data_IF_908624446698
#
_entry.id   IF_908624446698
#
_cell.length_a   1.000
_cell.length_b   1.000
_cell.length_c   1.000
_cell.angle_alpha   90.00
_cell.angle_beta   90.00
_cell.angle_gamma   90.00
#
_symmetry.space_group_name_H-M   'P 1'
#
loop_
_entity.id
_entity.type
_entity.pdbx_description
1 polymer ?
#
# COMPACT_ATOMS: atom_id res chain seq x y z
N UNK A 1 12.87 -6.37 16.41
CA UNK A 1 11.51 -7.33 16.18
C UNK A 1 10.35 -6.07 16.73
N UNK A 2 10.72 -5.95 18.01
CA UNK A 2 9.43 -4.64 18.12
C UNK A 2 8.36 -4.35 17.25
N UNK A 3 9.03 -3.21 16.13
CA UNK A 3 8.22 -2.84 15.23
C UNK A 3 7.79 -3.84 14.25
N UNK A 4 8.29 -4.77 14.04
CA UNK A 4 7.36 -5.63 13.45
C UNK A 4 6.31 -6.20 13.74
N UNK A 5 6.15 -6.60 15.20
CA UNK A 5 5.27 -6.92 16.02
C UNK A 5 4.15 -5.77 16.12
N UNK A 6 4.58 -4.63 16.25
CA UNK A 6 3.44 -3.14 16.32
C UNK A 6 2.95 -3.16 14.58
N UNK A 7 3.72 -3.86 13.61
CA UNK A 7 3.01 -3.55 12.44
C UNK A 7 2.05 -4.92 12.21
N UNK A 8 2.39 -5.66 12.55
CA UNK A 8 1.89 -7.11 12.06
C UNK A 8 0.48 -6.78 13.09
N UNK A 9 0.07 -5.91 14.64
CA UNK A 9 -1.11 -5.72 14.95
C UNK A 9 -1.95 -5.01 14.33
N UNK A 10 -1.02 -3.88 13.72
CA UNK A 10 -1.90 -2.75 13.33
C UNK A 10 -2.30 -3.29 11.68
N UNK A 11 -1.60 -3.98 10.77
CA UNK A 11 -2.02 -4.29 9.80
C UNK A 11 -3.46 -5.79 9.65
N UNK A 12 -3.26 -6.89 10.89
CA UNK A 12 -4.28 -7.26 11.40
C UNK A 12 -5.20 -6.37 11.24
N UNK A 13 -5.35 -5.58 11.88
CA UNK A 13 -6.36 -4.76 12.07
C UNK A 13 -6.68 -3.95 10.84
N UNK A 14 -6.26 -2.71 10.20
CA UNK A 14 -5.95 -2.50 8.91
C UNK A 14 -6.53 -3.21 8.13
N UNK A 15 -6.29 -4.36 7.77
CA UNK A 15 -6.91 -5.48 6.79
C UNK A 15 -8.31 -6.54 7.03
N UNK A 16 -8.39 -6.33 8.27
CA UNK A 16 -9.63 -6.72 8.75
C UNK A 16 -10.75 -5.83 8.10
N UNK A 17 -10.72 -4.67 8.32
CA UNK A 17 -12.05 -3.61 7.92
C UNK A 17 -11.82 -3.63 6.30
N UNK A 18 -10.90 -3.54 5.80
CA UNK A 18 -10.45 -3.81 4.77
C UNK A 18 -11.22 -4.60 4.04
N UNK A 19 -11.44 -5.41 4.54
CA UNK A 19 -11.59 -6.92 3.51
C UNK A 19 -12.85 -7.03 3.58
N UNK A 20 -14.00 -6.63 4.99
CA UNK A 20 -15.74 -6.26 5.23
C UNK A 20 -15.78 -4.88 4.40
N UNK A 21 -14.57 -3.86 3.94
CA UNK A 21 -15.31 -3.00 3.75
C UNK A 21 -16.37 -2.77 2.52
N UNK A 22 -16.41 -3.77 1.51
CA UNK A 22 -17.42 -4.13 0.39
C UNK A 22 -18.30 -4.27 0.31
N UNK A 23 -18.31 -4.61 1.47
CA UNK A 23 -19.91 -5.82 1.97
C UNK A 23 -20.50 -4.74 2.95
N UNK A 24 -20.03 -4.24 3.59
CA UNK A 24 -20.20 -3.24 4.91
C UNK A 24 -21.18 -1.74 4.13
N UNK A 25 -20.10 -1.56 2.97
CA UNK A 25 -21.08 -0.47 2.41
C UNK A 25 -22.39 -0.54 1.47
N UNK A 26 -22.03 -1.79 0.73
CA UNK A 26 -23.04 -2.44 0.09
C UNK A 26 -24.32 -2.36 0.40
N UNK A 27 -23.68 -4.42 1.59
CA UNK A 27 -25.19 -4.87 1.86
C UNK A 27 -25.49 -4.61 3.60
N UNK A 28 -24.31 -4.32 4.28
CA UNK A 28 -24.93 -3.85 5.63
C UNK A 28 -25.72 -2.45 5.46
N UNK A 29 -25.23 -1.17 5.19
CA UNK A 29 -25.94 -0.14 5.09
C UNK A 29 -26.57 -0.03 3.41
N UNK A 30 -26.74 -0.40 2.91
CA UNK A 30 -27.29 -0.07 1.65
C UNK A 30 -27.21 1.01 0.77
N UNK A 31 -25.94 1.09 0.92
CA UNK A 31 -25.41 2.41 0.19
C UNK A 31 -24.84 1.83 -1.48
N UNK A 32 -24.94 2.76 -2.38
CA UNK A 32 -24.28 2.43 -4.04
C UNK A 32 -23.19 2.21 -4.01
N UNK A 33 -23.25 1.56 -5.16
CA UNK A 33 -21.70 0.99 -5.96
C UNK A 33 -21.24 2.33 -5.98
N UNK A 34 -21.43 3.71 -6.14
CA UNK A 34 -21.09 4.87 -6.37
C UNK A 34 -20.51 5.01 -5.03
N UNK A 35 -20.92 4.76 -3.95
CA UNK A 35 -20.60 5.03 -2.67
C UNK A 35 -19.47 4.48 -2.03
N UNK A 36 -19.59 3.16 -3.01
CA UNK A 36 -18.30 2.01 -2.02
C UNK A 36 -17.03 2.55 -3.36
N UNK A 37 -17.35 2.86 -4.49
CA UNK A 37 -16.29 3.33 -5.65
C UNK A 37 -15.64 4.83 -4.86
N UNK A 38 -16.24 5.47 -4.35
CA UNK A 38 -15.61 6.89 -3.47
C UNK A 38 -14.94 6.28 -2.15
N UNK A 39 -15.25 5.36 -1.38
CA UNK A 39 -14.68 4.77 -0.71
C UNK A 39 -13.24 4.43 -0.75
N UNK A 40 -13.64 3.05 -1.56
CA UNK A 40 -12.02 2.23 -2.10
C UNK A 40 -11.36 3.14 -3.12
N UNK A 41 -11.64 4.15 -3.93
CA UNK A 41 -10.81 5.29 -4.40
C UNK A 41 -10.21 6.00 -3.19
N UNK A 42 -10.62 6.40 -2.14
CA UNK A 42 -10.13 6.89 -0.71
C UNK A 42 -9.16 5.66 -0.15
N UNK A 43 -9.25 4.95 0.37
CA UNK A 43 -8.66 3.63 0.83
C UNK A 43 -7.02 3.97 -0.18
N UNK A 44 -7.45 3.74 -1.53
CA UNK A 44 -6.79 4.01 -2.63
C UNK A 44 -5.26 5.08 -2.52
N UNK A 45 -6.14 5.80 -2.72
CA UNK A 45 -4.73 7.42 -2.55
C UNK A 45 -4.96 8.31 -1.69
N UNK A 46 -5.63 8.40 -0.53
CA UNK A 46 -5.39 9.86 0.62
C UNK A 46 -4.07 9.37 1.43
N UNK A 47 -3.56 8.09 1.45
CA UNK A 47 -2.35 7.75 2.45
C UNK A 47 -1.09 8.62 1.91
N UNK A 48 -1.18 8.56 0.18
CA UNK A 48 0.06 8.78 -0.77
C UNK A 48 0.09 10.12 -0.79
N UNK A 49 -0.64 10.96 -0.53
CA UNK A 49 -0.29 12.34 -0.33
C UNK A 49 0.73 12.75 1.25
N UNK A 50 -0.05 11.69 1.77
CA UNK A 50 0.61 12.59 3.59
C UNK A 50 1.92 11.97 3.84
N UNK A 51 2.35 10.57 3.07
CA UNK A 51 3.71 10.20 3.63
C UNK A 51 4.99 11.26 3.56
N UNK A 52 4.82 11.94 2.83
CA UNK A 52 6.00 12.66 2.80
C UNK A 52 6.17 13.85 3.47
N UNK A 53 4.87 14.69 4.12
CA UNK A 53 4.41 15.16 5.41
C UNK A 53 5.12 14.69 6.57
N UNK A 54 4.57 13.06 6.90
CA UNK A 54 4.60 11.90 8.13
C UNK A 54 6.55 12.30 7.92
N UNK A 55 6.87 12.35 7.32
CA UNK A 55 8.87 11.61 6.96
C UNK A 55 9.45 13.41 7.34
N UNK A 56 9.22 14.25 7.07
CA UNK A 56 9.36 16.14 7.18
C UNK A 56 8.97 16.21 8.76
N UNK A 57 8.07 15.71 8.97
CA UNK A 57 8.03 16.19 10.39
C UNK A 57 8.72 15.08 11.16
N UNK A 58 9.02 13.61 10.93
CA UNK A 58 9.76 12.97 11.94
C UNK A 58 11.28 13.46 11.65
N UNK A 59 11.55 14.04 10.42
CA UNK A 59 13.22 14.73 10.39
C UNK A 59 13.34 15.55 11.01
N UNK A 60 12.43 16.39 10.92
CA UNK A 60 12.35 17.98 11.71
C UNK A 60 12.04 17.95 13.26
N UNK A 61 11.60 16.96 14.05
CA UNK A 61 11.39 16.86 15.32
C UNK A 61 12.27 16.09 15.67
N UNK A 62 13.41 15.04 15.32
CA UNK A 62 14.15 14.44 15.66
C UNK A 62 13.20 12.78 16.34
N UNK A 63 11.98 13.17 16.49
CA UNK A 63 11.19 12.26 17.25
C UNK A 63 10.23 11.10 16.34
N UNK A 64 11.04 10.30 15.64
CA UNK A 64 10.16 9.45 14.81
C UNK A 64 9.21 8.26 15.76
N UNK A 65 9.47 7.93 16.84
CA UNK A 65 8.45 6.73 17.53
C UNK A 65 7.19 8.15 17.59
N UNK A 66 7.23 9.43 18.46
CA UNK A 66 6.13 10.13 18.37
C UNK A 66 5.64 10.48 17.31
N UNK A 67 6.09 10.92 16.23
CA UNK A 67 5.23 10.69 14.84
C UNK A 67 4.62 9.59 14.33
N UNK A 68 5.16 8.41 14.63
CA UNK A 68 4.79 7.18 13.76
C UNK A 68 3.55 7.07 15.27
N UNK A 69 3.34 6.93 16.62
CA UNK A 69 2.90 6.84 17.51
C UNK A 69 1.06 7.69 17.34
N UNK A 70 1.67 8.87 16.68
CA UNK A 70 0.36 9.54 15.74
C UNK A 70 -0.51 9.30 14.81
N UNK A 71 0.44 8.62 13.65
CA UNK A 71 -0.13 8.24 12.80
C UNK A 71 -0.84 6.93 13.41
N UNK A 72 0.03 5.94 14.13
CA UNK A 72 -1.45 5.03 14.39
C UNK A 72 -2.06 5.11 15.56
N UNK A 73 -2.09 6.15 16.62
CA UNK A 73 -3.21 6.63 16.98
C UNK A 73 -4.28 6.66 16.37
N UNK A 74 -3.73 7.65 15.53
CA UNK A 74 -5.36 8.21 14.84
C UNK A 74 -5.96 6.96 13.52
N UNK A 75 -4.94 6.10 13.41
CA UNK A 75 -5.50 4.85 12.93
C UNK A 75 -6.28 3.54 13.98
N UNK A 76 -6.09 3.59 15.02
CA UNK A 76 -6.98 3.56 16.27
C UNK A 76 -8.27 3.94 16.57
N UNK A 77 -8.28 5.43 16.28
CA UNK A 77 -9.24 6.35 16.59
C UNK A 77 -10.39 6.16 15.78
N UNK A 78 -10.13 5.95 14.30
CA UNK A 78 -10.92 5.26 13.16
C UNK A 78 -11.43 4.33 13.87
N UNK A 79 -10.66 3.37 14.09
CA UNK A 79 -11.70 1.84 14.48
C UNK A 79 -12.63 2.14 15.64
N UNK A 80 -12.61 2.88 16.68
CA UNK A 80 -13.76 3.64 17.41
C UNK A 80 -14.93 3.91 16.79
N UNK A 81 -14.55 5.12 15.56
CA UNK A 81 -15.78 5.95 14.67
C UNK A 81 -16.37 4.85 13.95
N UNK A 82 -15.58 3.96 13.76
CA UNK A 82 -16.65 2.83 12.20
C UNK A 82 -17.58 2.00 12.96
N UNK A 83 -17.26 1.97 14.65
CA UNK A 83 -18.71 1.39 15.67
C UNK A 83 -19.78 2.21 15.74
N UNK A 84 -19.64 3.46 15.23
CA UNK A 84 -20.51 4.47 15.47
C UNK A 84 -20.97 5.22 14.01
N UNK A 85 -20.26 4.60 12.91
CA UNK A 85 -20.50 5.34 11.82
C UNK A 85 -21.83 4.85 11.22
N UNK A 86 -22.46 6.25 10.34
CA UNK A 86 -23.50 5.84 9.76
C UNK A 86 -23.26 6.43 8.47
N UNK A 87 -23.96 6.30 7.70
CA UNK A 87 -23.88 6.70 6.09
C UNK A 87 -22.55 7.07 5.24
N UNK A 88 -22.35 7.65 4.24
CA UNK A 88 -21.11 7.59 3.27
C UNK A 88 -20.28 8.68 3.79
N UNK A 89 -20.41 9.72 4.44
CA UNK A 89 -19.64 11.08 4.90
C UNK A 89 -18.75 10.63 6.00
N UNK A 90 -19.57 10.10 6.79
CA UNK A 90 -18.44 9.26 7.80
C UNK A 90 -17.75 8.21 8.06
N UNK A 91 -18.07 7.58 7.13
CA UNK A 91 -17.29 6.37 6.80
C UNK A 91 -16.20 6.68 6.20
N UNK A 92 -16.31 7.78 4.97
CA UNK A 92 -15.54 8.42 4.06
C UNK A 92 -14.43 9.26 4.83
N UNK A 93 -15.25 10.05 5.77
CA UNK A 93 -14.20 10.73 6.85
C UNK A 93 -13.09 9.97 7.60
N UNK A 94 -13.64 8.74 8.26
CA UNK A 94 -13.05 7.98 8.77
C UNK A 94 -11.98 7.06 7.99
N UNK A 95 -12.28 6.73 7.00
CA UNK A 95 -11.19 6.10 5.73
C UNK A 95 -10.07 6.90 5.65
N UNK A 96 -10.76 8.38 4.90
CA UNK A 96 -9.55 9.19 4.97
C UNK A 96 -8.36 9.41 5.98
N UNK A 97 -9.35 9.54 7.24
CA UNK A 97 -8.34 9.74 8.82
C UNK A 97 -7.12 8.73 9.05
N UNK A 98 -7.65 7.22 8.40
CA UNK A 98 -7.15 5.76 8.92
C UNK A 98 -5.88 6.37 7.71
N UNK A 99 -5.88 6.67 6.28
CA UNK A 99 -5.02 6.40 5.32
C UNK A 99 -4.04 7.59 5.49
N UNK A 100 -4.65 8.56 6.15
CA UNK A 100 -3.59 9.59 6.43
C UNK A 100 -2.74 9.47 8.26
N UNK A 101 -3.36 8.68 8.53
CA UNK A 101 -2.19 7.76 10.37
C UNK A 101 -1.41 6.64 9.26
N UNK A 102 -1.96 5.77 7.94
CA UNK A 102 -1.06 5.26 7.74
C UNK A 102 0.08 5.69 6.74
N UNK A 103 -0.01 7.00 6.14
CA UNK A 103 0.81 7.60 5.79
C UNK A 103 1.54 8.43 6.49
N UNK A 104 1.32 8.98 7.45
CA UNK A 104 2.06 9.78 8.27
C UNK A 104 3.46 8.80 9.08
N UNK A 105 2.64 7.56 9.65
CA UNK A 105 3.61 6.51 10.42
C UNK A 105 4.77 5.67 9.65
N UNK A 106 4.26 5.86 8.05
CA UNK A 106 5.48 5.00 7.93
C UNK A 106 7.03 5.49 7.65
N UNK A 107 7.03 6.69 6.85
CA UNK A 107 8.43 7.18 6.91
C UNK A 107 9.13 7.06 8.46
N UNK A 108 8.52 7.62 9.88
CA UNK A 108 8.60 7.55 10.47
C UNK A 108 9.46 6.49 11.39
N UNK A 109 8.37 4.91 10.57
CA UNK A 109 8.79 3.70 11.55
C UNK A 109 10.17 2.97 10.45
N UNK A 110 9.98 3.35 9.06
CA UNK A 110 11.22 2.91 8.29
C UNK A 110 12.10 3.36 9.00
N UNK A 111 12.46 4.74 9.57
CA UNK A 111 13.46 5.21 9.88
C UNK A 111 14.01 4.51 11.32
N UNK A 112 13.12 4.52 12.29
CA UNK A 112 12.96 3.60 13.60
C UNK A 112 14.26 2.67 13.06
N UNK A 113 13.54 1.93 12.47
CA UNK A 113 14.07 0.24 11.48
C UNK A 113 15.53 0.67 11.37
N UNK A 114 15.96 1.55 10.71
CA UNK A 114 16.78 1.74 9.87
C UNK A 114 18.22 2.45 11.03
N UNK A 115 17.65 3.17 11.89
CA UNK A 115 17.93 3.68 13.45
C UNK A 115 18.57 2.46 14.26
N UNK A 116 17.82 1.24 14.75
CA UNK A 116 17.99 0.38 15.89
C UNK A 116 18.82 -0.43 15.10
N UNK A 117 18.64 -0.93 13.83
CA UNK A 117 19.53 -1.91 12.79
C UNK A 117 20.95 -1.65 12.90
N UNK A 118 21.39 -2.95 13.13
CA UNK A 118 22.78 -2.84 12.53
C UNK A 118 23.00 -2.67 10.90
N UNK A 119 24.05 -1.70 10.57
CA UNK A 119 24.34 -1.21 9.13
C UNK A 119 24.67 -2.46 8.17
N UNK A 120 25.40 -3.91 8.77
CA UNK A 120 25.45 -4.98 8.08
C UNK A 120 24.50 -6.06 7.61
N UNK A 121 23.74 -5.61 8.86
CA UNK A 121 22.14 -6.39 8.67
C UNK A 121 20.73 -5.72 8.37
N UNK A 122 21.16 -4.55 7.52
CA UNK A 122 19.75 -3.67 7.42
C UNK A 122 18.37 -4.43 6.61
N UNK A 123 19.13 -5.06 5.70
CA UNK A 123 18.27 -5.67 4.77
C UNK A 123 17.28 -7.02 5.57
N UNK A 124 18.16 -7.82 6.29
CA UNK A 124 17.55 -9.17 7.33
C UNK A 124 16.48 -8.18 7.97
N UNK A 125 17.24 -6.80 8.61
CA UNK A 125 15.54 -6.16 9.07
C UNK A 125 14.70 -5.87 8.77
N UNK A 126 14.39 -5.32 7.34
CA UNK A 126 13.74 -4.93 6.86
C UNK A 126 12.80 -6.20 6.41
N UNK A 127 13.53 -7.19 5.90
CA UNK A 127 13.40 -8.20 5.69
C UNK A 127 12.53 -9.44 6.49
N UNK A 128 12.45 -9.18 7.77
CA UNK A 128 12.06 -9.54 8.99
C UNK A 128 10.91 -8.63 9.05
N UNK A 129 10.73 -7.42 9.16
CA UNK A 129 9.75 -6.28 9.36
C UNK A 129 8.91 -6.21 8.04
N UNK A 130 9.40 -6.86 6.97
CA UNK A 130 8.13 -7.05 5.94
C UNK A 130 7.61 -8.52 6.51
N UNK A 131 8.07 -9.67 6.52
CA UNK A 131 7.07 -10.56 6.76
C UNK A 131 6.25 -10.56 7.52
N UNK A 132 6.51 -9.66 9.16
CA UNK A 132 5.56 -9.57 10.21
C UNK A 132 3.87 -8.82 9.57
N UNK A 133 4.70 -7.16 8.60
CA UNK A 133 3.67 -6.79 7.93
C UNK A 133 3.14 -7.92 7.31
N UNK A 134 3.56 -8.52 6.49
CA UNK A 134 2.36 -9.62 5.57
C UNK A 134 1.61 -10.27 5.73
N UNK A 135 2.21 -10.98 6.90
CA UNK A 135 1.76 -12.15 8.06
C UNK A 135 0.26 -11.20 8.71
N UNK A 136 0.60 -10.28 8.91
CA UNK A 136 -0.26 -9.55 9.52
C UNK A 136 -1.74 -9.22 8.55
N UNK A 137 -0.80 -8.40 7.51
CA UNK A 137 -1.93 -8.59 5.85
C UNK A 137 -2.67 -10.11 5.43
N UNK A 138 -2.61 -11.06 6.18
CA UNK A 138 -2.77 -12.31 5.59
C UNK A 138 -4.04 -12.28 7.11
N UNK A 139 -3.83 -12.51 8.06
CA UNK A 139 -4.54 -12.87 9.42
C UNK A 139 -5.36 -11.69 9.45
N UNK A 140 -5.54 -10.54 9.10
CA UNK A 140 -6.65 -9.72 8.87
C UNK A 140 -7.93 -10.07 8.49
N UNK A 141 -7.97 -10.44 7.11
CA UNK A 141 -9.24 -11.27 6.80
C UNK A 141 -9.50 -12.42 6.97
N UNK A 142 -8.71 -13.00 7.46
CA UNK A 142 -9.27 -14.66 7.99
C UNK A 142 -9.42 -14.31 9.40
N UNK A 143 -9.33 -13.08 10.18
CA UNK A 143 -9.95 -13.35 11.45
C UNK A 143 -11.22 -12.63 11.32
N UNK A 144 -11.24 -11.91 10.04
CA UNK A 144 -12.86 -11.24 9.58
C UNK A 144 -13.70 -12.53 9.20
N UNK A 145 -13.24 -13.69 8.58
CA UNK A 145 -13.76 -14.59 7.75
C UNK A 145 -14.40 -15.32 9.10
N UNK A 146 -13.45 -15.59 10.37
CA UNK A 146 -13.91 -16.67 11.39
C UNK A 146 -15.19 -15.48 12.06
N UNK A 147 -15.04 -14.24 12.19
CA UNK A 147 -15.52 -13.35 12.72
C UNK A 147 -17.03 -13.36 12.20
N UNK A 148 -17.35 -13.31 11.04
CA UNK A 148 -18.60 -12.93 9.84
C UNK A 148 -18.95 -15.00 10.16
N UNK A 149 -17.69 -15.94 9.83
CA UNK A 149 -18.57 -17.25 10.22
C UNK A 149 -19.03 -17.90 11.56
N UNK A 150 -18.45 -17.35 12.29
CA UNK A 150 -19.09 -17.20 13.99
C UNK A 150 -20.40 -16.55 14.03
N UNK A 151 -20.60 -15.46 13.57
CA UNK A 151 -21.64 -14.77 13.90
C UNK A 151 -22.08 -14.07 12.02
N UNK A 152 -22.96 -14.70 11.62
CA UNK A 152 -23.55 -13.69 10.61
C UNK A 152 -23.91 -12.57 10.60
N UNK A 153 -23.35 -11.79 9.73
CA UNK A 153 -23.57 -10.14 9.62
C UNK A 153 -22.88 -9.38 10.57
N UNK A 154 -21.66 -10.49 11.28
CA UNK A 154 -20.81 -9.57 12.35
C UNK A 154 -20.06 -8.46 12.26
N UNK A 155 -20.61 -7.52 11.59
CA UNK A 155 -19.39 -6.62 10.87
C UNK A 155 -18.66 -5.87 12.00
N UNK A 156 -19.86 -5.13 13.11
CA UNK A 156 -19.51 -4.78 14.54
C UNK A 156 -18.37 -5.72 15.16
N UNK A 157 -18.26 -7.22 15.19
CA UNK A 157 -17.72 -7.83 15.64
C UNK A 157 -16.20 -8.03 14.96
N UNK A 158 -16.10 -7.61 13.99
CA UNK A 158 -14.59 -7.11 13.12
C UNK A 158 -14.07 -5.98 13.21
N UNK A 159 -14.69 -4.78 13.52
CA UNK A 159 -14.40 -3.85 14.17
C UNK A 159 -14.49 -3.79 15.57
N UNK A 160 -14.48 -4.50 16.69
CA UNK A 160 -14.08 -4.72 17.92
C UNK A 160 -12.46 -5.19 17.78
N UNK A 161 -12.77 -6.21 16.84
CA UNK A 161 -11.73 -7.46 16.47
C UNK A 161 -10.19 -6.29 16.13
N UNK A 162 -10.92 -5.66 15.24
CA UNK A 162 -10.12 -4.98 14.66
C UNK A 162 -9.22 -3.72 15.74
N UNK A 163 -10.23 -3.24 16.41
CA UNK A 163 -10.24 -2.20 17.81
C UNK A 163 -9.17 -2.96 18.51
N UNK A 164 -9.34 -3.76 18.66
CA UNK A 164 -8.04 -4.73 19.88
C UNK A 164 -7.30 -4.59 19.55
N UNK A 165 -6.99 -5.27 17.99
CA UNK A 165 -5.55 -5.04 17.06
C UNK A 165 -5.03 -3.52 17.99
N UNK A 166 -5.79 -2.71 16.80
CA UNK A 166 -5.04 -1.51 16.75
C UNK A 166 -4.56 -1.21 18.06
N UNK A 167 -5.63 -1.23 19.47
CA UNK A 167 -4.60 -0.49 20.29
C UNK A 167 -3.61 -2.04 21.11
N UNK A 168 -3.57 -2.76 20.93
CA UNK A 168 -2.64 -3.69 21.19
C UNK A 168 -1.18 -3.24 20.44
N UNK A 169 -1.54 -2.71 19.07
CA UNK A 169 -0.18 -2.05 18.36
C UNK A 169 0.41 -1.07 18.75
N UNK A 170 -0.71 -0.30 19.19
CA UNK A 170 -0.37 1.46 20.31
C UNK A 170 0.16 1.33 21.10
N UNK A 171 -0.45 0.03 21.96
CA UNK A 171 0.21 0.01 23.16
C UNK A 171 1.74 -0.66 22.95
N UNK A 172 1.89 -1.75 21.89
CA UNK A 172 3.23 -2.06 21.97
C UNK A 172 4.13 -1.27 21.67
N UNK A 173 4.01 -0.28 20.58
CA UNK A 173 4.69 0.72 19.96
C UNK A 173 4.98 1.77 21.29
N UNK A 174 4.06 2.19 22.16
CA UNK A 174 4.71 2.88 23.47
C UNK A 174 5.37 2.30 24.08
N UNK A 175 4.84 1.19 24.46
CA UNK A 175 5.59 0.89 25.59
C UNK A 175 7.15 -0.21 25.56
N UNK A 176 6.92 -0.86 24.38
CA UNK A 176 8.30 -1.41 24.02
C UNK A 176 9.25 -1.36 23.09
N UNK A 177 9.06 -0.07 22.15
CA UNK A 177 9.84 0.49 21.25
C UNK A 177 10.42 2.04 22.18
N UNK A 178 11.70 1.82 21.90
CA UNK A 178 12.65 2.16 22.21
C UNK A 178 12.70 4.05 21.58
N UNK A 179 12.55 4.84 22.66
CA UNK A 179 12.22 6.67 22.17
C UNK A 179 13.99 6.55 21.17
N UNK A 180 14.08 6.54 20.40
CA UNK A 180 15.94 6.57 19.50
C UNK A 180 15.13 7.60 18.72
N UNK A 181 16.59 8.67 18.84
CA UNK A 181 16.60 9.81 18.44
C UNK A 181 17.99 9.65 17.16
N UNK A 182 17.65 9.33 15.79
CA UNK A 182 18.56 9.26 14.59
C UNK A 182 19.67 10.25 14.91
N UNK A 183 19.60 11.42 14.93
CA UNK A 183 20.46 12.60 14.84
C UNK A 183 21.73 12.53 16.05
N UNK A 184 20.96 12.29 17.34
CA UNK A 184 21.24 12.59 18.77
C UNK A 184 22.23 11.04 18.82
N UNK A 185 22.07 9.72 18.32
CA UNK A 185 22.23 8.94 18.26
C UNK A 185 23.84 8.96 17.27
N UNK A 186 23.84 9.57 15.97
CA UNK A 186 24.32 9.67 15.25
C UNK A 186 25.71 10.41 15.45
N UNK A 187 25.25 11.70 16.13
CA UNK A 187 26.31 12.44 16.95
C UNK A 187 27.09 11.96 18.19
N UNK A 188 26.40 11.02 18.84
CA UNK A 188 27.00 10.36 20.00
C UNK A 188 28.30 9.21 19.73
N UNK A 189 27.49 8.90 18.16
CA UNK A 189 28.68 7.51 17.69
C UNK A 189 30.23 8.46 16.80
N UNK A 190 29.52 9.54 16.37
CA UNK A 190 31.02 10.71 15.88
C UNK A 190 31.86 10.70 17.44
N UNK A 191 31.33 11.82 17.95
CA UNK A 191 32.41 11.81 19.33
C UNK A 191 32.84 10.89 20.21
N UNK A 192 32.14 9.42 20.64
CA UNK A 192 32.94 8.33 21.12
C UNK A 192 33.69 7.90 19.75
N UNK A 193 34.07 8.13 18.86
CA UNK A 193 34.70 7.46 18.05
C UNK A 193 36.07 8.58 17.96
N UNK A 194 36.07 9.96 18.13
CA UNK A 194 36.52 10.92 18.04
C UNK A 194 37.72 10.57 19.84
N UNK A 195 37.09 10.50 20.77
CA UNK A 195 37.54 10.07 21.85
C UNK A 195 38.10 8.66 21.83
N UNK A 196 38.03 8.03 21.88
CA UNK A 196 38.80 6.78 21.49
C UNK A 196 40.22 7.15 20.01
N UNK A 197 40.15 7.66 19.80
CA UNK A 197 41.15 8.29 18.48
C UNK A 197 42.23 9.79 19.37
N UNK A 198 41.79 9.91 20.38
CA UNK A 198 42.55 10.68 21.17
C UNK A 198 42.45 12.20 20.58
N UNK A 199 41.21 12.14 19.71
CA UNK A 199 41.30 14.02 19.41
C UNK A 199 40.72 15.12 20.14
N UNK A 200 41.21 16.01 20.01
CA UNK A 200 40.76 17.23 21.11
C UNK A 200 39.03 17.28 21.03
N UNK A 201 38.36 17.79 21.92
CA UNK A 201 36.96 17.86 22.66
C UNK A 201 36.91 19.08 21.35
N UNK A 202 35.71 19.59 20.06
CA UNK A 202 35.28 20.38 19.98
C UNK A 202 34.41 21.35 20.69
N UNK A 203 35.17 22.36 21.32
CA UNK A 203 34.80 23.63 21.88
C UNK A 203 34.23 24.51 20.57
N UNK A 204 32.97 24.55 20.26
CA UNK A 204 32.31 25.29 19.61
C UNK A 204 32.03 25.12 18.35
N UNK A 205 32.41 24.10 17.69
CA UNK A 205 32.24 23.32 16.17
C UNK A 205 30.65 23.15 16.13
N UNK A 206 29.63 23.63 15.39
CA UNK A 206 28.37 22.74 14.61
C UNK A 206 29.49 22.18 13.52
N UNK A 207 29.93 20.82 14.40
CA UNK A 207 30.48 19.08 13.97
C UNK A 207 28.71 19.03 12.94
N UNK A 208 29.56 19.27 11.94
CA UNK A 208 29.00 18.15 10.48
C UNK A 208 29.47 17.00 10.75
N UNK A 209 29.15 16.35 10.94
CA UNK A 209 29.09 14.81 11.11
C UNK A 209 29.95 14.50 9.52
N UNK A 210 31.64 14.03 9.72
CA UNK A 210 32.37 13.23 8.66
C UNK A 210 31.21 12.27 8.35
N UNK A 211 30.46 12.13 7.15
CA UNK A 211 29.75 10.97 6.58
C UNK A 211 28.22 11.44 6.58
N UNK A 212 27.99 12.79 7.42
CA UNK A 212 26.16 12.94 8.07
C UNK A 212 26.04 12.86 6.12
N UNK A 213 25.08 11.95 5.86
CA UNK A 213 24.08 12.24 4.57
C UNK A 213 23.89 13.88 4.77
N UNK A 214 24.81 14.94 4.55
CA UNK A 214 23.93 15.82 3.91
C UNK A 214 22.82 15.85 2.86
N UNK A 215 21.77 16.12 4.24
CA UNK A 215 20.75 16.73 3.24
C UNK A 215 21.36 18.23 2.74
N UNK A 216 22.61 18.23 1.80
CA UNK A 216 23.08 19.28 0.97
C UNK A 216 21.00 19.10 0.74
N UNK A 217 20.55 20.29 0.97
CA UNK A 217 19.71 20.89 0.56
C UNK A 217 19.29 21.75 -1.40
N UNK A 218 19.89 20.75 -1.86
CA UNK A 218 19.47 20.90 -3.32
C UNK A 218 18.04 21.14 -2.85
N UNK A 219 17.70 22.32 -3.68
CA UNK A 219 16.43 22.64 -3.87
C UNK A 219 15.62 21.29 -4.62
N UNK A 220 14.65 20.84 -3.80
CA UNK A 220 13.52 19.69 -4.85
C UNK A 220 14.27 20.04 -6.16
N UNK A 221 14.81 19.81 -6.79
CA UNK A 221 15.30 19.75 -8.72
C UNK A 221 14.20 18.89 -9.34
N UNK A 222 12.80 19.58 -9.64
CA UNK A 222 12.32 18.68 -10.66
C UNK A 222 12.14 18.57 -11.75
N UNK A 223 13.67 18.88 -11.66
CA UNK A 223 15.01 18.67 -13.17
C UNK A 223 14.44 17.22 -14.16
N UNK A 224 14.61 16.22 -12.99
CA UNK A 224 14.28 14.66 -13.38
C UNK A 224 12.95 14.46 -14.21
N UNK A 225 11.57 15.58 -13.85
CA UNK A 225 10.98 15.17 -14.26
C UNK A 225 10.90 16.02 -16.45
N UNK A 226 11.54 16.55 -16.65
CA UNK A 226 12.30 16.74 -18.07
C UNK A 226 12.78 15.82 -18.43
N UNK A 227 13.11 15.05 -17.94
CA UNK A 227 13.40 13.61 -18.64
C UNK A 227 12.51 13.06 -19.37
N UNK A 228 12.30 12.89 -20.73
CA UNK A 228 11.65 12.55 -21.29
C UNK A 228 11.13 10.85 -20.90
N UNK A 229 12.33 10.14 -20.44
CA UNK A 229 11.95 8.30 -19.77
C UNK A 229 11.19 8.38 -19.09
N UNK A 230 11.44 9.54 -18.04
CA UNK A 230 10.40 9.70 -16.48
C UNK A 230 9.24 9.55 -16.73
N UNK A 231 9.19 11.08 -17.96
CA UNK A 231 7.59 11.25 -18.15
C UNK A 231 6.76 10.37 -18.59
N UNK A 232 7.51 9.69 -19.76
CA UNK A 232 6.89 8.26 -19.95
C UNK A 232 6.90 7.19 -18.99
N UNK A 233 6.92 6.76 -18.24
CA UNK A 233 7.28 5.93 -16.98
C UNK A 233 5.81 6.34 -16.60
N UNK A 234 5.73 8.17 -16.13
CA UNK A 234 4.76 8.32 -15.27
C UNK A 234 3.31 8.54 -15.77
N UNK A 235 3.08 8.83 -17.28
CA UNK A 235 2.42 8.44 -18.08
C UNK A 235 1.87 7.04 -18.32
N UNK A 236 2.48 6.06 -18.23
CA UNK A 236 2.21 4.71 -18.37
C UNK A 236 1.80 4.63 -17.32
N UNK A 237 2.14 4.85 -15.48
CA UNK A 237 1.80 4.40 -14.83
C UNK A 237 0.92 4.64 -14.14
N UNK A 238 0.43 6.06 -14.92
CA UNK A 238 -1.23 6.99 -14.88
C UNK A 238 -2.32 6.32 -14.93
N UNK A 239 -1.98 6.16 -16.48
CA UNK A 239 -2.65 5.28 -17.42
C UNK A 239 -3.41 4.05 -17.17
N UNK A 240 -2.38 2.87 -17.14
CA UNK A 240 -2.80 1.87 -16.42
C UNK A 240 -2.64 1.62 -14.98
N UNK A 241 -2.72 2.80 -14.19
CA UNK A 241 -3.57 2.85 -12.81
C UNK A 241 -5.27 3.60 -13.07
N UNK A 242 -5.01 4.44 -13.81
CA UNK A 242 -6.11 4.80 -14.57
C UNK A 242 -7.49 3.88 -14.79
N UNK A 243 -6.99 2.16 -15.22
CA UNK A 243 -7.49 1.23 -15.46
C UNK A 243 -7.43 0.25 -14.38
N UNK A 244 -6.88 0.42 -13.32
CA UNK A 244 -6.80 -0.70 -12.57
C UNK A 244 -7.45 -0.32 -11.18
N UNK A 245 -9.14 -0.91 -11.23
CA UNK A 245 -9.82 -0.48 -10.47
C UNK A 245 -9.90 -1.71 -8.95
N UNK A 246 -10.23 -1.42 -8.11
CA UNK A 246 -10.31 -1.64 -6.72
C UNK A 246 -10.72 -3.40 -6.49
N UNK A 247 -10.37 -3.96 -5.76
CA UNK A 247 -10.11 -5.43 -5.89
C UNK A 247 -11.56 -5.70 -5.55
N UNK A 248 -11.90 -4.98 -4.70
CA UNK A 248 -13.59 -5.12 -3.68
C UNK A 248 -14.53 -5.01 -4.75
N UNK A 249 -14.29 -4.33 -5.92
CA UNK A 249 -15.57 -4.21 -7.48
C UNK A 249 -15.14 -6.14 -7.56
N UNK A 250 -14.02 -6.64 -8.31
CA UNK A 250 -14.19 -7.99 -8.89
C UNK A 250 -14.53 -9.09 -7.61
N UNK A 251 -14.61 -8.68 -6.50
CA UNK A 251 -14.62 -9.48 -5.51
C UNK A 251 -16.51 -9.56 -5.18
N UNK A 252 -16.90 -8.46 -5.23
CA UNK A 252 -18.37 -7.96 -5.35
C UNK A 252 -19.23 -8.77 -6.63
N UNK A 253 -18.70 -8.40 -7.49
CA UNK A 253 -19.01 -8.87 -9.05
C UNK A 253 -19.18 -10.38 -8.74
N UNK A 254 -17.92 -11.33 -8.37
CA UNK A 254 -18.03 -12.62 -8.28
C UNK A 254 -19.23 -12.99 -7.20
N UNK A 255 -19.36 -12.37 -6.02
CA UNK A 255 -19.91 -12.91 -4.58
C UNK A 255 -21.60 -13.06 -5.70
N UNK A 256 -21.59 -12.13 -6.39
CA UNK A 256 -23.00 -11.53 -6.95
C UNK A 256 -23.24 -12.32 -7.98
N UNK A 257 -22.15 -12.63 -8.90
CA UNK A 257 -22.22 -13.71 -9.77
C UNK A 257 -22.72 -15.72 -9.14
N UNK A 258 -21.77 -15.87 -8.25
CA UNK A 258 -21.73 -17.47 -7.39
C UNK A 258 -22.69 -17.50 -6.82
N UNK A 259 -23.17 -16.13 -5.92
CA UNK A 259 -24.40 -16.05 -4.86
C UNK A 259 -23.58 -16.90 -3.37
N UNK A 260 -21.84 -17.00 -3.31
CA UNK A 260 -21.52 -17.52 -1.73
C UNK A 260 -21.87 -16.48 -0.76
N UNK A 261 -22.34 -17.33 0.28
CA UNK A 261 -21.96 -16.67 1.56
C UNK A 261 -21.44 -15.29 2.15
N UNK A 262 -21.83 -14.19 3.06
CA UNK A 262 -21.13 -13.16 3.53
C UNK A 262 -19.60 -13.52 3.71
N UNK A 263 -20.32 -14.48 4.57
CA UNK A 263 -18.60 -14.54 5.43
C UNK A 263 -17.49 -15.09 4.31
N UNK A 264 -17.69 -16.14 3.20
CA UNK A 264 -16.84 -16.29 2.80
C UNK A 264 -16.27 -15.03 1.86
N UNK A 265 -16.57 -13.70 1.66
CA UNK A 265 -16.02 -12.50 1.05
C UNK A 265 -14.53 -12.75 1.15
N UNK A 266 -14.49 -12.58 2.93
CA UNK A 266 -13.12 -11.95 3.34
C UNK A 266 -11.79 -13.06 2.52
N UNK A 267 -11.69 -14.23 2.47
CA UNK A 267 -11.53 -15.29 1.95
C UNK A 267 -10.81 -14.87 0.66
N UNK A 268 -11.55 -13.89 -0.30
CA UNK A 268 -11.18 -13.67 -1.45
C UNK A 268 -9.65 -12.36 -1.37
N UNK A 269 -9.88 -12.03 -0.52
CA UNK A 269 -8.60 -11.29 -0.25
C UNK A 269 -6.83 -11.91 0.15
N UNK A 270 -7.44 -13.07 1.16
CA UNK A 270 -6.85 -14.11 1.52
C UNK A 270 -5.86 -14.56 -0.04
N UNK A 271 -7.14 -15.34 -0.80
CA UNK A 271 -6.58 -16.12 -1.87
C UNK A 271 -5.75 -15.10 -2.71
N UNK A 272 -6.03 -13.85 -3.33
CA UNK A 272 -5.38 -13.06 -3.93
C UNK A 272 -3.82 -12.77 -3.12
N UNK A 273 -3.79 -12.16 -1.96
CA UNK A 273 -3.39 -12.15 -1.36
C UNK A 273 -1.72 -13.38 -1.38
N UNK A 274 -2.22 -14.65 -0.70
CA UNK A 274 -1.56 -16.05 -0.70
C UNK A 274 -0.57 -15.94 -2.33
N UNK A 275 -1.61 -16.06 -3.14
CA UNK A 275 -0.83 -16.26 -5.20
C UNK A 275 -0.10 -14.80 -5.15
N UNK A 276 -0.30 -13.69 -4.71
CA UNK A 276 1.04 -12.93 -4.59
C UNK A 276 2.12 -13.16 -4.47
N UNK A 277 2.05 -13.50 -3.06
CA UNK A 277 3.03 -14.18 -2.02
C UNK A 277 3.76 -14.95 -3.03
N UNK A 278 3.22 -16.07 -3.23
CA UNK A 278 4.15 -17.19 -3.85
C UNK A 278 4.98 -16.78 -5.68
N UNK A 279 4.07 -15.70 -5.60
CA UNK A 279 5.04 -15.96 -7.46
C UNK A 279 5.26 -14.58 -7.20
N UNK A 280 5.57 -13.40 -6.29
CA UNK A 280 6.29 -12.24 -5.96
C UNK A 280 7.81 -12.45 -6.15
N UNK A 281 8.77 -13.58 -5.89
CA UNK A 281 10.06 -13.65 -5.84
C UNK A 281 9.99 -14.45 -7.50
N UNK A 282 9.69 -15.28 -8.08
CA UNK A 282 9.45 -15.74 -9.05
C UNK A 282 9.48 -14.83 -10.26
N UNK A 283 8.26 -14.37 -10.02
CA UNK A 283 8.25 -13.41 -11.27
C UNK A 283 8.72 -12.11 -11.19
N UNK A 284 9.53 -11.21 -9.87
CA UNK A 284 10.78 -10.66 -10.14
C UNK A 284 12.02 -10.89 -10.31
N UNK A 285 12.16 -12.61 -10.32
CA UNK A 285 13.45 -12.95 -11.04
C UNK A 285 13.11 -12.91 -12.34
N UNK A 286 12.22 -13.73 -12.66
CA UNK A 286 11.57 -13.16 -14.31
C UNK A 286 11.32 -11.71 -14.98
N UNK A 287 10.76 -10.62 -14.13
CA UNK A 287 11.54 -9.22 -14.31
C UNK A 287 12.90 -8.99 -15.06
N UNK A 288 13.60 -9.37 -13.73
CA UNK A 288 14.83 -8.97 -14.13
C UNK A 288 15.62 -9.97 -15.31
N UNK A 289 15.49 -10.86 -15.89
CA UNK A 289 15.70 -11.76 -17.00
C UNK A 289 15.63 -10.73 -18.49
N UNK A 290 14.18 -11.01 -18.36
CA UNK A 290 13.17 -10.37 -19.43
C UNK A 290 12.80 -9.06 -19.47
N UNK A 291 13.28 -8.33 -18.72
CA UNK A 291 13.05 -6.82 -18.54
C UNK A 291 11.46 -6.63 -18.06
N UNK A 292 11.94 -5.97 -17.37
CA UNK A 292 10.94 -5.09 -15.92
C UNK A 292 9.66 -4.20 -16.69
N UNK A 293 10.25 -3.46 -17.61
CA UNK A 293 8.92 -3.10 -18.24
C UNK A 293 8.10 -4.11 -19.00
N UNK A 294 8.32 -5.03 -19.60
CA UNK A 294 7.85 -6.19 -20.29
C UNK A 294 6.15 -7.35 -19.51
N UNK A 295 7.32 -7.19 -18.15
CA UNK A 295 6.80 -7.92 -17.18
C UNK A 295 5.79 -7.11 -16.37
N UNK A 296 5.70 -5.29 -16.42
CA UNK A 296 4.52 -5.01 -15.99
C UNK A 296 3.42 -4.56 -16.81
N UNK A 297 3.55 -4.53 -18.42
CA UNK A 297 2.82 -4.78 -19.09
C UNK A 297 1.89 -5.98 -19.26
N UNK A 298 2.59 -6.93 -19.08
CA UNK A 298 1.91 -8.17 -18.88
C UNK A 298 1.20 -8.41 -17.81
N UNK A 299 1.60 -8.10 -16.59
CA UNK A 299 0.78 -7.61 -14.97
C UNK A 299 -0.67 -7.66 -15.66
N UNK A 300 -0.76 -6.53 -16.91
CA UNK A 300 -1.96 -5.73 -16.87
C UNK A 300 -3.17 -6.70 -18.38
N UNK A 301 -2.28 -7.26 -18.74
CA UNK A 301 -2.98 -8.17 -19.45
C UNK A 301 -3.68 -9.42 -18.82
N UNK A 302 -2.89 -9.77 -17.62
CA UNK A 302 -3.69 -10.91 -16.80
C UNK A 302 -4.83 -10.10 -15.79
N UNK A 303 -4.52 -8.71 -15.53
CA UNK A 303 -5.72 -8.04 -15.09
C UNK A 303 -7.08 -7.73 -16.15
N UNK A 304 -6.57 -7.98 -17.12
CA UNK A 304 -7.72 -7.48 -18.11
C UNK A 304 -8.52 -9.05 -17.99
N UNK A 305 -7.87 -10.08 -18.52
CA UNK A 305 -7.89 -11.45 -18.06
C UNK A 305 -8.81 -12.01 -16.92
N UNK A 306 -8.68 -10.88 -15.57
CA UNK A 306 -8.95 -11.28 -14.46
C UNK A 306 -10.54 -10.35 -14.78
N UNK A 307 -10.54 -9.37 -15.35
CA UNK A 307 -12.00 -8.66 -15.16
C UNK A 307 -12.95 -9.48 -16.20
N UNK A 308 -12.50 -10.02 -17.68
CA UNK A 308 -13.35 -11.09 -18.23
C UNK A 308 -13.43 -12.19 -17.50
N UNK A 309 -13.14 -12.58 -16.60
CA UNK A 309 -13.36 -13.66 -15.77
C UNK A 309 -14.56 -13.41 -15.05
N UNK A 310 -14.24 -12.14 -14.36
CA UNK A 310 -15.35 -11.78 -13.57
C UNK A 310 -16.48 -11.57 -14.01
N UNK A 311 -16.68 -10.90 -15.46
CA UNK A 311 -18.07 -10.24 -16.23
C UNK A 311 -18.30 -12.27 -16.89
N UNK A 312 -17.45 -12.67 -16.71
CA UNK A 312 -17.98 -14.07 -17.56
C UNK A 312 -19.15 -15.06 -17.20
N UNK A 313 -20.38 -15.46 -18.09
CA UNK A 313 -21.72 -16.03 -17.22
C UNK A 313 -21.10 -17.29 -16.56
N UNK A 314 -19.66 -17.87 -16.08
CA UNK A 314 -19.53 -19.12 -15.66
C UNK A 314 -19.33 -19.10 -14.82
N UNK A 315 -20.20 -19.64 -13.92
CA UNK A 315 -20.00 -19.54 -12.20
C UNK A 315 -19.19 -20.86 -11.53
N UNK A 316 -19.01 -20.60 -10.24
CA UNK A 316 -18.68 -21.76 -9.63
C UNK A 316 -16.92 -21.47 -9.52
N UNK A 317 -16.82 -22.06 -7.92
CA UNK A 317 -15.52 -22.11 -7.43
C UNK A 317 -14.57 -21.86 -8.05
N UNK A 318 -14.53 -22.73 -9.64
CA UNK A 318 -12.97 -22.81 -10.11
C UNK A 318 -12.86 -21.67 -10.94
N UNK A 319 -13.88 -21.06 -11.19
CA UNK A 319 -13.79 -19.52 -11.93
C UNK A 319 -13.69 -18.38 -10.75
N UNK A 320 -13.72 -18.59 -9.52
CA UNK A 320 -13.49 -17.61 -8.68
C UNK A 320 -11.95 -18.00 -8.61
N UNK A 321 -11.50 -19.26 -8.26
CA UNK A 321 -10.08 -19.84 -8.00
C UNK A 321 -9.24 -18.70 -9.27
N UNK A 322 -9.67 -18.83 -10.26
CA UNK A 322 -9.07 -18.84 -11.95
C UNK A 322 -8.84 -17.41 -11.25
N UNK A 323 -9.75 -16.50 -11.17
CA UNK A 323 -9.91 -14.61 -10.94
C UNK A 323 -8.81 -14.15 -9.97
N UNK A 324 -8.63 -14.97 -8.86
CA UNK A 324 -7.67 -14.73 -7.64
C UNK A 324 -6.72 -14.72 -8.12
N UNK A 325 -6.64 -16.22 -9.13
CA UNK A 325 -4.77 -16.13 -9.48
C UNK A 325 -4.93 -15.35 -10.29
N UNK A 326 -4.83 -15.14 -11.19
CA UNK A 326 -4.93 -14.03 -12.18
C UNK A 326 -4.96 -12.58 -11.30
N UNK A 327 -5.71 -12.27 -10.85
CA UNK A 327 -5.51 -11.09 -9.44
C UNK A 327 -4.05 -11.21 -8.99
N UNK A 328 -3.80 -12.32 -7.79
CA UNK A 328 -2.29 -12.50 -7.90
C UNK A 328 -1.37 -12.44 -8.29
N UNK A 329 -1.22 -12.54 -9.49
CA UNK A 329 -0.19 -12.83 -10.37
C UNK A 329 -0.18 -11.56 -11.08
N UNK A 330 -1.09 -10.47 -11.43
CA UNK A 330 -1.02 -9.25 -11.69
C UNK A 330 -0.36 -8.56 -10.64
N UNK A 331 -1.02 -8.82 -9.60
CA UNK A 331 0.29 -7.80 -8.21
C UNK A 331 1.62 -8.23 -8.34
N UNK A 332 1.65 -9.38 -8.58
CA UNK A 332 3.31 -10.24 -8.42
C UNK A 332 4.22 -9.70 -9.88
N UNK A 333 3.18 -8.86 -10.68
CA UNK A 333 4.26 -8.64 -11.87
C UNK A 333 4.29 -6.99 -12.15
N UNK A 334 2.83 -6.52 -11.14
CA UNK A 334 3.23 -5.06 -10.89
C UNK A 334 3.41 -4.20 -9.53
N UNK A 335 3.59 -4.45 -8.15
CA UNK A 335 4.14 -4.68 -6.90
C UNK A 335 5.11 -4.97 -7.35
N UNK A 336 5.83 -3.62 -6.87
CA UNK A 336 7.86 -3.42 -6.89
C UNK A 336 8.55 -3.47 -8.38
N UNK A 337 7.96 -3.67 -9.23
CA UNK A 337 8.45 -3.86 -10.54
C UNK A 337 8.36 -2.43 -11.01
N UNK A 338 7.15 -1.82 -10.92
CA UNK A 338 7.03 0.17 -11.40
C UNK A 338 8.64 0.73 -10.37
N UNK A 339 8.66 0.04 -9.57
CA UNK A 339 9.75 1.12 -8.53
C UNK A 339 11.20 0.47 -9.00
N UNK A 340 11.02 -0.64 -9.19
CA UNK A 340 12.41 -1.14 -9.59
C UNK A 340 12.82 -0.97 -11.00
N UNK A 341 11.84 -0.76 -12.28
CA UNK A 341 11.79 0.19 -13.20
C UNK A 341 12.17 1.70 -12.95
N UNK A 342 11.34 2.29 -12.49
CA UNK A 342 11.65 3.99 -12.22
C UNK A 342 12.94 4.16 -11.28
N UNK A 343 13.94 3.03 -10.62
CA UNK A 343 14.49 2.98 -9.89
C UNK A 343 15.98 2.79 -11.01
N UNK A 344 15.90 2.04 -12.31
CA UNK A 344 16.58 2.35 -13.25
C UNK A 344 17.37 3.14 -14.23
N UNK A 345 16.23 3.77 -14.27
CA UNK A 345 16.18 5.39 -15.25
C UNK A 345 16.55 6.39 -14.76
N UNK A 346 16.79 6.64 -13.51
CA UNK A 346 17.14 7.79 -13.14
C UNK A 346 18.53 7.69 -11.99
N UNK A 347 19.45 9.07 -12.09
CA UNK A 347 20.60 8.98 -11.39
C UNK A 347 20.22 8.66 -9.66
N UNK A 348 21.30 8.05 -8.45
CA UNK A 348 20.95 7.69 -7.21
C UNK A 348 20.33 8.77 -6.87
N UNK A 349 20.66 9.79 -6.69
CA UNK A 349 20.65 11.16 -5.92
C UNK A 349 19.00 11.74 -5.88
N UNK A 350 18.26 11.27 -7.12
CA UNK A 350 17.41 11.46 -7.12
C UNK A 350 15.94 10.38 -6.85
N UNK A 351 16.55 9.04 -6.62
CA UNK A 351 15.77 7.88 -7.19
C UNK A 351 14.68 7.62 -5.78
N UNK A 352 14.57 8.06 -4.69
CA UNK A 352 14.06 8.16 -3.97
C UNK A 352 12.58 8.84 -4.22
N UNK A 353 13.03 10.01 -4.86
CA UNK A 353 11.88 11.33 -5.15
C UNK A 353 11.10 10.68 -6.41
N UNK A 354 11.70 10.02 -7.15
CA UNK A 354 11.11 9.26 -8.73
C UNK A 354 10.22 8.63 -8.87
N UNK A 355 10.71 7.28 -7.36
CA UNK A 355 9.67 6.36 -7.23
C UNK A 355 8.61 6.70 -6.46
N UNK A 356 8.70 7.81 -5.69
CA UNK A 356 7.63 8.28 -4.29
C UNK A 356 6.64 9.31 -5.64
N UNK A 357 7.46 9.44 -6.77
CA UNK A 357 6.00 10.28 -7.78
C UNK A 357 5.52 8.99 -8.34
N UNK A 358 6.16 8.48 -9.15
CA UNK A 358 5.86 7.59 -9.83
C UNK A 358 4.24 6.39 -8.92
N UNK A 359 4.74 5.95 -7.66
CA UNK A 359 4.03 5.97 -7.10
C UNK A 359 2.79 6.55 -6.00
N UNK A 360 2.67 7.75 -6.26
CA UNK A 360 1.56 9.00 -6.06
C UNK A 360 1.00 8.97 -7.19
N UNK A 361 1.30 9.49 -8.16
CA UNK A 361 0.48 9.06 -9.79
C UNK A 361 -0.35 7.92 -9.89
N UNK A 362 0.15 6.56 -9.87
CA UNK A 362 -0.27 5.73 -9.28
C UNK A 362 -1.86 5.53 -8.26
N UNK A 363 -1.58 6.22 -7.40
CA UNK A 363 -2.42 5.92 -6.53
C UNK A 363 -3.82 7.19 -6.76
N UNK A 364 -3.20 8.25 -6.70
CA UNK A 364 -3.96 9.01 -7.50
C UNK A 364 -4.70 8.42 -8.56
N UNK A 365 -4.02 7.76 -9.70
CA UNK A 365 -4.98 7.29 -11.00
C UNK A 365 -5.93 6.31 -10.83
N UNK A 366 -5.38 5.10 -9.33
CA UNK A 366 -6.50 4.23 -9.08
C UNK A 366 -7.57 5.29 -8.43
N UNK A 367 -7.44 5.72 -7.46
CA UNK A 367 -8.33 6.54 -6.32
C UNK A 367 -9.45 7.35 -7.35
N UNK A 368 -9.26 7.83 -8.90
CA UNK A 368 -10.08 8.47 -9.72
C UNK A 368 -10.99 6.80 -10.45
N UNK A 369 -9.89 6.14 -10.61
CA UNK A 369 -10.12 4.54 -11.22
C UNK A 369 -11.32 3.81 -10.51
N UNK A 370 -11.39 3.66 -9.06
CA UNK A 370 -12.27 2.99 -8.21
C UNK A 370 -13.34 4.49 -8.32
N UNK A 371 -13.42 5.73 -8.31
CA UNK A 371 -14.63 5.77 -7.91
C UNK A 371 -15.13 6.07 -9.96
N UNK A 372 -14.54 6.60 -10.51
CA UNK A 372 -14.89 5.89 -12.14
C UNK A 372 -15.81 5.41 -12.27
N UNK A 373 -15.15 3.51 -11.85
CA UNK A 373 -15.39 2.24 -11.91
C UNK A 373 -16.78 2.04 -11.15
N UNK A 374 -17.08 2.45 -10.28
CA UNK A 374 -18.27 3.11 -9.28
C UNK A 374 -19.54 3.24 -9.93
N UNK A 375 -19.60 4.49 -10.37
CA UNK A 375 -20.28 5.27 -11.67
C UNK A 375 -20.71 4.46 -12.67
N UNK A 376 -19.61 3.97 -13.48
CA UNK A 376 -19.78 2.78 -14.27
C UNK A 376 -20.52 2.03 -14.51
N UNK A 377 -20.41 1.02 -12.96
CA UNK A 377 -21.46 0.21 -13.08
C UNK A 377 -22.38 0.44 -12.26
N UNK A 378 -22.59 1.48 -11.59
CA UNK A 378 -23.82 1.87 -11.34
C UNK A 378 -24.93 2.06 -12.55
N UNK A 379 -24.36 3.10 -14.13
CA UNK A 379 -24.83 3.13 -14.98
C UNK A 379 -25.06 2.24 -16.08
N UNK A 380 -24.14 1.49 -16.03
CA UNK A 380 -24.13 0.39 -17.23
C UNK A 380 -24.41 -0.67 -16.81
N UNK A 381 -24.66 -1.60 -15.10
CA UNK A 381 -24.41 -2.74 -14.90
C UNK A 381 -22.82 -3.13 -14.52
N UNK A 382 -23.24 -4.75 -13.50
CA UNK A 382 -21.63 -5.07 -13.32
C UNK A 382 -21.14 -5.83 -14.72
N UNK A 383 -21.73 -6.24 -15.14
CA UNK A 383 -21.10 -7.20 -16.32
C UNK A 383 -19.97 -6.07 -17.24
N UNK A 384 -21.28 -5.08 -18.24
CA UNK A 384 -21.10 -4.49 -18.82
C UNK A 384 -19.79 -3.14 -18.74
N UNK A 385 -19.72 -2.93 -17.46
CA UNK A 385 -18.50 -2.29 -16.76
C UNK A 385 -17.41 -3.12 -17.02
N UNK A 386 -17.23 -4.41 -16.29
CA UNK A 386 -16.20 -5.15 -16.52
C UNK A 386 -15.83 -5.25 -17.73
N UNK A 387 -16.74 -5.49 -18.82
CA UNK A 387 -16.02 -5.57 -20.20
C UNK A 387 -15.78 -4.16 -20.80
N UNK A 388 -16.51 -3.43 -20.40
CA UNK A 388 -15.71 -1.97 -20.52
C UNK A 388 -14.51 -1.72 -19.93
N UNK A 389 -13.48 -2.06 -18.61
CA UNK A 389 -12.49 -2.02 -18.33
C UNK A 389 -11.96 -3.16 -18.90
N UNK A 390 -12.76 -4.01 -19.13
CA UNK A 390 -10.91 -4.97 -19.85
C UNK A 390 -10.80 -4.68 -21.44
N UNK A 391 -11.81 -4.29 -22.18
CA UNK A 391 -11.63 -3.31 -23.29
C UNK A 391 -10.41 -2.10 -23.40
N UNK A 392 -10.60 -1.17 -22.46
CA UNK A 392 -10.27 -0.33 -21.87
C UNK A 392 -8.69 -0.59 -21.89
N UNK A 393 -8.28 -2.12 -21.07
CA UNK A 393 -6.71 -2.38 -21.00
C UNK A 393 -6.31 -3.12 -22.43
N UNK A 394 -7.40 -3.92 -23.40
CA UNK A 394 -6.77 -4.19 -24.09
C UNK A 394 -6.46 -3.45 -25.25
N UNK A 395 -6.79 -2.09 -24.85
CA UNK A 395 -5.87 -0.88 -26.04
C UNK A 395 -5.06 -0.19 -25.62
N UNK A 396 -5.37 -0.18 -24.00
CA UNK A 396 -4.30 0.87 -23.26
C UNK A 396 -2.91 -0.47 -23.09
N UNK A 397 -3.03 -1.39 -22.83
CA UNK A 397 -2.01 -2.18 -23.01
C UNK A 397 -0.71 -2.42 -24.21
N UNK A 398 -1.24 -2.35 -25.37
CA UNK A 398 -0.19 -2.02 -26.74
C UNK A 398 0.39 -0.98 -26.83
N UNK A 399 -0.48 0.32 -26.38
CA UNK A 399 -0.05 1.70 -26.16
C UNK A 399 1.08 1.93 -25.24
N UNK A 400 0.69 1.52 -24.04
CA UNK A 400 1.87 1.45 -22.78
C UNK A 400 2.70 0.82 -23.15
N UNK A 401 3.16 -0.42 -24.11
CA UNK A 401 4.07 -1.15 -24.41
C UNK A 401 4.74 -0.82 -25.33
N UNK A 402 4.91 0.04 -26.65
CA UNK A 402 4.69 1.20 -27.25
C UNK A 402 5.52 2.15 -26.76
N UNK A 403 5.20 2.81 -26.12
CA UNK A 403 5.39 4.02 -24.98
C UNK A 403 6.92 3.60 -24.35
N UNK A 404 6.80 2.79 -23.72
CA UNK A 404 7.94 1.88 -22.86
C UNK A 404 9.13 1.00 -23.87
N UNK A 405 8.88 0.71 -24.72
CA UNK A 405 10.02 0.52 -25.39
C UNK A 405 10.84 1.60 -26.91
N UNK A 406 10.18 2.76 -26.44
CA UNK A 406 11.09 4.05 -27.04
C UNK A 406 11.98 4.35 -25.62
N UNK A 407 12.12 3.85 -24.40
CA UNK A 407 12.83 4.36 -23.58
C UNK A 407 14.04 3.43 -23.37
N UNK A 408 15.49 3.91 -23.81
CA UNK A 408 16.97 3.01 -23.80
C UNK A 408 16.73 2.78 -22.42
N UNK A 409 17.06 1.11 -22.12
CA UNK A 409 17.12 0.49 -20.90
C UNK A 409 18.61 0.98 -20.10
#
# INVERSE_FOLDING_TARGET
>A
MTLGVVSFLTDVSSEAVTAILPLYVTAALGLSVVAYGVVDGLVQGAGALVRVAGGWASDRTDRPKWVAAVGYGLSALTRVGLLFAAGLPAIASLVVTDRVGKGVRTAPRDALIAASANPRNLGRSFGVHRALDTAGAALGPLLAFVALWAIPDGYTTVFVISLGAAVLGVGALVLLVPDLRPRQAAWLRTHRSRESRGLPKCKGCTCEAPGGLQLTGRPFSWGFLRRGATVRILVVAGLLGLLTVGDGFVYLALQDRDGFATQWFPLLYVGTNAVYMLLAAPVGRFADRFGRARVLVWGHVLLAAAYACAAAPFTGATTTVVALVLLGAFYAATDGVLSALTSALVPADVRGTAIGTAQTVTAVARMAASAGFGVLWYAAGRVDALWIATAALVVAVPVCAFLLRRSPA
#
